data_IF_174775502560
#
_entry.id   IF_174775502560
#
_cell.length_a   1.000
_cell.length_b   1.000
_cell.length_c   1.000
_cell.angle_alpha   90.00
_cell.angle_beta   90.00
_cell.angle_gamma   90.00
#
_symmetry.space_group_name_H-M   'P 1'
#
loop_
_entity.id
_entity.type
_entity.pdbx_description
1 polymer ?
#
# COMPACT_ATOMS: atom_id res chain seq x y z
N UNK A 1 -5.22 29.75 -2.10
CA UNK A 1 -6.14 28.90 -0.86
C UNK A 1 -7.36 28.66 -1.17
N UNK A 2 -8.07 29.11 -2.32
CA UNK A 2 -9.73 28.66 -2.57
C UNK A 2 -9.66 27.22 -3.02
N UNK A 3 -8.51 26.10 -3.74
CA UNK A 3 -8.65 25.15 -4.43
C UNK A 3 -8.11 24.34 -3.56
N UNK A 4 -7.06 24.65 -2.01
CA UNK A 4 -7.11 23.32 -0.78
C UNK A 4 -8.18 23.55 0.07
N UNK A 5 -9.23 24.91 0.17
CA UNK A 5 -10.12 24.93 1.16
C UNK A 5 -11.43 23.83 0.64
N UNK A 6 -11.05 23.61 -0.65
CA UNK A 6 -12.07 22.80 -1.22
C UNK A 6 -11.19 21.53 -1.17
N UNK A 7 -10.56 20.84 -0.11
CA UNK A 7 -9.85 19.75 -0.40
C UNK A 7 -8.86 19.24 -1.27
N UNK A 8 -8.78 19.72 -2.69
CA UNK A 8 -8.74 19.52 -3.86
C UNK A 8 -6.88 19.40 -4.39
N UNK A 9 -6.07 20.14 -3.00
CA UNK A 9 -4.84 19.98 -3.14
C UNK A 9 -4.23 18.65 -2.59
N UNK A 10 -3.08 18.24 -2.60
CA UNK A 10 -2.22 17.23 -2.30
C UNK A 10 -1.59 17.49 -1.05
N UNK A 11 -1.27 17.17 -0.19
CA UNK A 11 -1.02 17.26 1.38
C UNK A 11 0.76 17.06 0.32
N UNK A 12 1.60 18.20 1.28
CA UNK A 12 3.00 18.37 1.38
C UNK A 12 3.57 17.19 1.93
N UNK A 13 4.81 16.55 2.56
CA UNK A 13 5.52 15.81 3.19
C UNK A 13 5.21 16.45 4.66
N UNK A 14 5.60 17.11 4.84
CA UNK A 14 5.34 18.06 6.15
C UNK A 14 4.01 18.30 6.84
N UNK A 15 2.91 18.46 5.85
CA UNK A 15 1.61 18.06 6.45
C UNK A 15 1.64 16.97 6.49
N UNK A 16 1.65 15.65 5.79
CA UNK A 16 1.60 14.10 6.05
C UNK A 16 2.10 13.95 7.51
N UNK A 17 3.67 14.78 7.33
CA UNK A 17 4.35 13.89 9.02
C UNK A 17 3.78 14.92 10.04
N UNK A 18 2.94 15.92 9.90
CA UNK A 18 2.12 16.41 11.24
C UNK A 18 1.06 15.55 11.91
N UNK A 19 -0.17 15.10 10.32
CA UNK A 19 -1.22 14.35 10.66
C UNK A 19 -0.77 12.97 11.10
N UNK A 20 0.76 12.39 11.12
CA UNK A 20 0.99 11.32 11.29
C UNK A 20 1.01 11.20 12.76
N UNK A 21 2.11 12.78 13.11
CA UNK A 21 2.54 12.56 14.68
C UNK A 21 1.50 13.23 15.39
N UNK A 22 0.26 13.86 14.75
CA UNK A 22 -1.03 13.64 15.69
C UNK A 22 -1.80 12.64 16.19
N UNK A 23 -1.51 11.39 14.90
CA UNK A 23 -2.30 10.23 15.00
C UNK A 23 -1.00 9.61 16.14
N UNK A 24 -0.03 10.00 16.63
CA UNK A 24 0.82 8.99 17.64
C UNK A 24 1.72 8.41 16.73
N UNK A 25 2.18 8.57 15.49
CA UNK A 25 2.99 8.11 15.22
C UNK A 25 4.41 8.63 15.88
N UNK A 26 5.80 8.38 15.59
CA UNK A 26 6.84 8.48 16.17
C UNK A 26 8.38 8.43 15.21
N UNK A 27 9.18 8.83 15.62
CA UNK A 27 10.27 8.86 14.73
C UNK A 27 11.16 6.99 14.52
N UNK A 28 10.20 6.09 15.38
CA UNK A 28 10.67 4.67 15.34
C UNK A 28 10.09 3.94 14.49
N UNK A 29 8.69 4.33 13.96
CA UNK A 29 7.87 4.48 12.83
C UNK A 29 8.38 4.22 11.23
N UNK A 30 8.81 3.52 10.80
CA UNK A 30 9.14 2.88 9.26
C UNK A 30 8.18 3.31 8.48
N UNK A 31 8.80 4.55 7.58
CA UNK A 31 7.81 4.97 6.45
C UNK A 31 8.60 4.71 5.27
N UNK A 32 7.42 3.62 4.09
CA UNK A 32 7.70 3.85 2.89
C UNK A 32 7.05 4.96 2.28
N UNK A 33 8.19 5.39 1.06
CA UNK A 33 7.32 6.08 0.59
C UNK A 33 7.28 6.01 -0.95
N UNK A 34 6.18 5.29 -1.71
CA UNK A 34 5.48 4.98 -2.83
C UNK A 34 5.43 6.40 -4.10
N UNK A 35 6.47 6.80 -4.12
CA UNK A 35 6.46 8.53 -5.13
C UNK A 35 6.96 8.46 -6.17
N UNK A 36 7.21 9.05 -7.11
CA UNK A 36 7.94 9.23 -8.40
C UNK A 36 9.05 10.14 -8.18
N UNK A 37 9.57 11.56 -8.48
CA UNK A 37 9.57 12.67 -8.45
C UNK A 37 9.25 13.89 -7.59
N UNK A 38 9.52 13.87 -6.31
CA UNK A 38 9.00 15.04 -5.73
C UNK A 38 8.84 16.35 -5.95
N UNK A 39 8.09 17.28 -6.02
CA UNK A 39 8.24 18.65 -6.49
C UNK A 39 9.05 19.31 -5.56
N UNK A 40 10.37 19.98 -5.58
CA UNK A 40 11.22 20.63 -4.65
C UNK A 40 11.67 19.66 -4.16
N UNK A 41 12.05 18.46 -4.06
CA UNK A 41 13.32 17.22 -4.02
C UNK A 41 13.58 17.40 -2.43
N UNK A 42 14.77 17.34 -1.83
CA UNK A 42 15.07 17.38 -1.07
C UNK A 42 14.98 18.39 0.06
N UNK A 43 14.29 19.37 -0.41
CA UNK A 43 13.99 20.93 0.87
C UNK A 43 12.55 20.61 1.66
N UNK A 44 11.72 19.92 0.68
CA UNK A 44 10.31 20.01 1.42
C UNK A 44 9.96 18.58 1.88
N UNK A 45 11.56 17.34 1.53
CA UNK A 45 11.40 16.29 2.38
C UNK A 45 12.35 16.47 3.66
N UNK A 46 13.17 17.12 3.64
CA UNK A 46 13.95 17.11 4.76
C UNK A 46 13.33 17.66 6.31
N UNK A 47 12.09 18.42 6.31
CA UNK A 47 10.72 18.44 7.80
C UNK A 47 10.60 17.33 8.00
N UNK A 48 9.95 16.39 6.66
CA UNK A 48 9.71 14.91 7.06
C UNK A 48 10.58 13.90 7.13
N UNK A 49 11.82 13.72 6.42
CA UNK A 49 12.67 12.83 7.00
C UNK A 49 13.37 13.45 9.00
N UNK A 50 13.11 14.50 9.38
CA UNK A 50 13.52 14.79 10.16
C UNK A 50 12.34 14.63 11.41
N UNK A 51 10.92 14.27 10.89
CA UNK A 51 10.37 13.61 12.16
C UNK A 51 10.12 11.99 11.77
N UNK A 52 10.60 11.55 10.21
CA UNK A 52 10.34 9.96 10.61
C UNK A 52 11.64 9.67 10.00
N UNK A 53 12.59 9.72 10.66
CA UNK A 53 14.19 9.26 10.10
C UNK A 53 14.34 7.69 9.67
N UNK A 54 13.16 6.80 9.52
CA UNK A 54 13.54 5.15 9.04
C UNK A 54 12.45 5.51 7.62
N UNK A 55 12.69 6.27 6.79
CA UNK A 55 12.41 6.24 5.10
C UNK A 55 12.74 5.55 4.28
N UNK A 56 12.02 4.37 3.70
CA UNK A 56 12.52 3.76 2.98
C UNK A 56 11.70 4.26 1.25
N UNK A 57 12.00 3.79 -0.05
CA UNK A 57 11.60 3.72 -1.25
C UNK A 57 11.99 2.80 -1.91
N UNK A 58 11.71 1.85 -3.13
CA UNK A 58 11.88 1.27 -4.19
C UNK A 58 13.28 1.14 -4.46
N UNK A 59 14.21 2.13 -4.19
CA UNK A 59 15.80 2.57 -4.23
C UNK A 59 16.43 2.05 -3.39
N UNK A 60 16.18 2.17 -2.34
CA UNK A 60 16.33 1.64 -1.22
C UNK A 60 15.98 0.15 -0.50
N UNK A 61 15.19 -0.14 -0.72
CA UNK A 61 14.87 -1.84 -0.54
C UNK A 61 15.26 -2.75 -1.08
N UNK A 62 15.32 -2.40 -2.65
CA UNK A 62 15.79 -3.43 -3.90
C UNK A 62 16.65 -4.00 -3.81
N UNK A 63 17.77 -4.84 -4.63
CA UNK A 63 18.82 -4.98 -4.91
C UNK A 63 19.22 -3.54 -6.18
N UNK A 64 20.47 -2.86 -6.17
CA UNK A 64 20.16 -1.97 -7.08
C UNK A 64 20.12 -2.32 -8.61
N UNK A 65 19.83 -3.99 -8.79
CA UNK A 65 19.58 -3.83 -9.94
C UNK A 65 18.13 -3.67 -10.74
N UNK A 66 17.54 -3.43 -9.96
CA UNK A 66 15.85 -2.52 -9.96
C UNK A 66 16.17 -1.18 -11.08
N UNK A 67 17.45 -0.51 -10.91
CA UNK A 67 17.57 0.69 -11.95
C UNK A 67 18.57 0.20 -13.55
N UNK A 68 18.67 -0.98 -13.80
CA UNK A 68 19.24 -1.75 -14.78
C UNK A 68 17.89 -2.40 -15.49
N UNK A 69 16.68 -2.22 -14.99
CA UNK A 69 15.28 -2.31 -16.12
C UNK A 69 15.05 -1.20 -16.79
N UNK A 70 15.22 -1.25 -17.71
CA UNK A 70 14.99 0.15 -19.24
C UNK A 70 13.70 0.80 -19.25
N UNK A 71 12.96 -0.49 -18.72
CA UNK A 71 11.41 -0.25 -18.75
C UNK A 71 10.52 0.81 -18.15
N UNK A 72 11.13 1.25 -16.97
CA UNK A 72 10.75 1.84 -15.18
C UNK A 72 9.45 1.34 -14.95
N UNK A 73 9.14 0.19 -15.17
CA UNK A 73 8.03 -0.62 -14.14
C UNK A 73 8.16 -1.37 -13.18
N UNK A 74 9.24 -1.48 -12.85
CA UNK A 74 9.76 -2.49 -11.96
C UNK A 74 9.89 -1.86 -10.51
N UNK A 75 10.20 -0.50 -10.37
CA UNK A 75 10.06 0.75 -9.18
C UNK A 75 8.61 0.66 -8.64
N UNK A 76 7.59 0.81 -9.63
CA UNK A 76 6.39 0.90 -9.60
C UNK A 76 5.55 -0.68 -9.25
N UNK A 77 6.19 -1.41 -9.38
CA UNK A 77 5.46 -2.85 -9.16
C UNK A 77 6.36 -2.82 -7.48
N UNK A 78 7.21 -2.60 -7.29
CA UNK A 78 7.74 -2.46 -6.31
C UNK A 78 7.27 -1.76 -4.84
N UNK A 79 6.85 -0.50 -5.41
CA UNK A 79 5.74 0.69 -4.99
C UNK A 79 4.50 0.12 -4.42
N UNK A 80 4.02 -0.60 -5.44
CA UNK A 80 2.66 -1.38 -5.54
C UNK A 80 2.83 -2.24 -4.11
N UNK A 81 3.64 -3.29 -4.24
CA UNK A 81 3.24 -4.71 -2.98
C UNK A 81 4.27 -4.47 -1.83
N UNK A 82 4.70 -3.27 -1.67
CA UNK A 82 5.15 -2.52 -0.62
C UNK A 82 3.95 -2.02 0.14
N UNK A 83 3.11 -1.19 -0.49
CA UNK A 83 1.95 -0.49 -0.64
C UNK A 83 1.04 -1.78 0.14
N UNK A 84 0.58 -2.19 -0.60
CA UNK A 84 -0.41 -3.46 -0.96
C UNK A 84 -0.11 -4.20 0.73
N UNK A 85 1.18 -4.84 1.33
CA UNK A 85 1.52 -5.34 2.42
C UNK A 85 1.72 -5.00 3.40
N UNK A 86 1.64 -3.58 3.87
CA UNK A 86 2.01 -2.33 4.86
C UNK A 86 0.81 -2.70 5.88
N UNK A 87 0.85 -2.43 6.62
CA UNK A 87 0.00 -2.44 8.02
C UNK A 87 -0.85 -1.53 7.46
N UNK A 88 -0.60 0.07 7.32
CA UNK A 88 -0.96 1.25 7.20
C UNK A 88 -0.52 1.35 5.67
N UNK A 89 -1.44 2.05 4.71
CA UNK A 89 -1.54 2.99 3.95
C UNK A 89 -1.94 4.16 3.78
N UNK A 90 -1.58 5.28 3.26
CA UNK A 90 -2.44 6.65 3.14
C UNK A 90 -2.00 7.53 1.92
N UNK A 91 -2.78 7.49 1.34
CA UNK A 91 -3.09 8.05 -0.23
C UNK A 91 -3.08 10.12 0.51
N UNK A 92 -1.86 10.45 -0.14
CA UNK A 92 -1.47 11.98 -0.22
C UNK A 92 -2.40 12.88 -0.98
N UNK A 93 -2.76 12.03 -2.40
CA UNK A 93 -3.86 12.80 -3.58
C UNK A 93 -5.16 11.93 -4.27
N UNK A 94 -5.86 12.13 -3.84
CA UNK A 94 -7.09 11.56 -4.66
C UNK A 94 -7.60 11.78 -5.73
N UNK A 95 -6.15 12.13 -6.59
CA UNK A 95 -6.36 12.39 -8.07
C UNK A 95 -7.58 11.16 -8.94
N UNK A 96 -7.49 11.12 -10.29
CA UNK A 96 -7.24 10.25 -10.93
C UNK A 96 -5.96 9.32 -10.98
N UNK A 97 -5.37 9.08 -9.86
CA UNK A 97 -4.27 8.10 -9.72
C UNK A 97 -4.96 6.50 -9.68
N UNK A 98 -4.40 6.27 -10.84
CA UNK A 98 -4.71 4.51 -10.83
C UNK A 98 -4.28 3.84 -9.51
N UNK A 99 -2.85 4.78 -9.42
CA UNK A 99 -2.42 3.57 -8.16
C UNK A 99 -3.36 3.75 -6.64
N UNK A 100 -3.49 4.85 -6.43
CA UNK A 100 -3.98 4.34 -5.19
C UNK A 100 -5.38 4.25 -5.40
N UNK A 101 -6.12 4.20 -6.21
CA UNK A 101 -7.16 3.72 -6.10
C UNK A 101 -7.41 2.27 -6.28
N UNK A 102 -6.39 1.43 -7.28
CA UNK A 102 -6.48 0.11 -6.95
C UNK A 102 -5.81 -0.38 -5.88
N UNK A 103 -4.48 0.48 -5.49
CA UNK A 103 -4.09 -0.45 -3.95
C UNK A 103 -5.44 -0.36 -2.79
N UNK A 104 -6.30 1.35 -3.16
CA UNK A 104 -7.09 0.63 -1.55
C UNK A 104 -8.69 -0.04 -2.01
N UNK A 105 -8.72 -0.45 -3.14
CA UNK A 105 -9.81 -1.59 -3.98
C UNK A 105 -8.80 -2.54 -3.66
N UNK A 106 -7.54 -3.35 -3.77
CA UNK A 106 -6.95 -4.85 -3.51
C UNK A 106 -6.82 -4.84 -2.08
N UNK A 107 -6.39 -3.92 -1.15
CA UNK A 107 -6.22 -3.53 0.58
C UNK A 107 -7.60 -3.99 0.98
N UNK A 108 -8.56 -3.45 0.28
CA UNK A 108 -10.22 -3.79 0.66
C UNK A 108 -10.66 -5.39 0.58
N UNK A 109 -10.26 -5.85 -0.81
CA UNK A 109 -10.78 -7.35 -0.86
C UNK A 109 -9.65 -7.89 -0.15
N UNK A 110 -7.73 -7.29 -0.13
CA UNK A 110 -7.21 -8.78 0.74
C UNK A 110 -7.34 -8.73 2.32
N UNK A 111 -8.41 -8.31 2.82
CA UNK A 111 -8.78 -8.88 4.47
C UNK A 111 -9.20 -7.42 5.12
N UNK A 112 -9.52 -6.20 4.37
CA UNK A 112 -10.12 -4.87 4.90
C UNK A 112 -8.70 -4.32 5.41
N UNK A 113 -7.71 -4.19 4.70
CA UNK A 113 -6.29 -4.13 4.95
C UNK A 113 -6.49 -1.92 5.67
N UNK A 114 -6.02 -1.07 6.77
CA UNK A 114 -5.76 -0.50 7.20
C UNK A 114 -5.70 0.33 6.37
N UNK A 115 -6.55 1.25 5.65
CA UNK A 115 -6.32 2.80 4.95
C UNK A 115 -6.65 4.16 5.77
N UNK A 116 -5.62 5.18 5.52
CA UNK A 116 -5.70 6.01 6.54
C UNK A 116 -6.40 6.88 5.29
N UNK A 117 -7.45 7.72 4.90
CA UNK A 117 -7.97 8.34 3.56
C UNK A 117 -8.47 10.50 4.92
N UNK A 118 -7.36 11.05 4.42
CA UNK A 118 -7.30 12.11 5.57
C UNK A 118 -8.46 13.26 4.65
N UNK A 119 -9.53 13.51 5.46
CA UNK A 119 -10.49 14.41 4.51
C UNK A 119 -9.77 16.28 4.84
N UNK A 120 -9.11 16.14 3.23
CA UNK A 120 -8.39 17.10 3.00
C UNK A 120 -9.15 18.49 3.49
N UNK A 121 -10.30 18.35 2.59
CA UNK A 121 -11.55 19.46 3.17
C UNK A 121 -11.17 19.88 4.79
N UNK A 122 -11.53 19.63 5.27
CA UNK A 122 -11.83 19.40 6.86
C UNK A 122 -10.14 19.83 7.08
N UNK A 123 -9.24 19.02 7.27
CA UNK A 123 -7.96 19.69 7.38
C UNK A 123 -7.32 21.03 6.69
N UNK A 124 -8.09 21.32 5.62
CA UNK A 124 -7.60 22.67 4.76
C UNK A 124 -7.30 24.19 5.82
N UNK A 125 -8.18 23.76 6.88
CA UNK A 125 -8.09 25.44 7.56
C UNK A 125 -7.00 25.19 8.69
N UNK A 126 -6.84 23.98 9.18
CA UNK A 126 -6.00 24.10 10.27
C UNK A 126 -4.23 23.85 9.64
N UNK A 127 -4.37 23.05 8.19
CA UNK A 127 -2.98 23.20 7.94
C UNK A 127 -2.49 24.79 7.08
N UNK A 128 -3.80 25.85 6.89
CA UNK A 128 -3.80 26.97 6.22
C UNK A 128 -2.91 27.75 7.39
N UNK A 129 -3.97 27.77 8.75
CA UNK A 129 -3.36 28.39 9.75
C UNK A 129 -1.81 28.44 10.42
N UNK A 130 -1.15 26.68 10.00
CA UNK A 130 -0.07 25.99 10.17
C UNK A 130 1.51 27.10 9.35
N UNK A 131 0.47 27.27 8.25
CA UNK A 131 1.37 27.67 7.27
C UNK A 131 1.70 29.25 6.97
N UNK A 132 0.59 29.75 8.06
CA UNK A 132 0.57 31.06 8.61
C UNK A 132 1.49 31.50 9.68
N UNK A 133 1.64 30.44 9.98
CA UNK A 133 2.66 30.39 11.63
C UNK A 133 2.50 30.43 12.52
N UNK A 134 0.71 30.29 12.65
CA UNK A 134 0.25 30.30 13.54
C UNK A 134 0.20 29.02 14.38
N UNK A 135 0.48 28.98 15.38
CA UNK A 135 0.55 27.53 16.62
C UNK A 135 -0.91 26.79 16.48
N UNK A 136 -0.58 25.60 15.70
CA UNK A 136 -1.36 24.64 15.58
C UNK A 136 -1.15 23.56 16.79
N UNK A 137 -2.24 22.97 17.67
CA UNK A 137 -2.22 21.96 18.64
C UNK A 137 -2.04 20.55 17.81
N UNK A 138 -1.74 19.41 18.15
CA UNK A 138 -2.26 17.98 17.70
C UNK A 138 -4.02 17.92 18.08
N UNK A 139 -4.77 18.60 18.60
CA UNK A 139 -6.19 18.41 19.20
C UNK A 139 -6.80 18.57 17.68
N UNK A 140 -6.69 19.25 17.06
CA UNK A 140 -7.71 19.97 16.17
C UNK A 140 -7.56 18.66 15.12
N UNK A 141 -6.44 18.33 14.57
CA UNK A 141 -5.77 17.25 13.80
C UNK A 141 -6.60 16.02 14.42
N UNK A 142 -6.46 15.93 15.56
CA UNK A 142 -7.30 14.35 16.18
C UNK A 142 -8.74 14.84 15.84
N UNK A 143 -8.89 15.59 16.66
CA UNK A 143 -10.79 15.64 15.89
C UNK A 143 -11.29 15.18 14.86
N UNK A 144 -10.22 15.82 13.35
CA UNK A 144 -10.87 15.47 12.19
C UNK A 144 -10.36 14.07 12.20
N UNK A 145 -9.06 13.47 12.45
CA UNK A 145 -8.86 11.93 12.48
C UNK A 145 -9.86 11.02 12.65
N UNK A 146 -10.77 11.27 14.37
CA UNK A 146 -11.43 11.00 14.92
C UNK A 146 -12.60 10.33 14.27
N UNK A 147 -12.89 11.36 13.35
CA UNK A 147 -14.22 11.22 12.36
C UNK A 147 -13.96 10.28 10.98
N UNK A 148 -12.73 10.02 10.96
CA UNK A 148 -12.01 9.70 9.37
C UNK A 148 -12.10 7.69 9.44
N UNK A 149 -12.71 7.34 8.70
CA UNK A 149 -12.53 5.83 8.84
C UNK A 149 -11.49 5.25 8.06
N UNK A 150 -10.86 4.28 8.75
CA UNK A 150 -9.44 3.72 8.74
C UNK A 150 -9.17 2.95 7.71
N UNK A 151 -10.42 2.16 6.62
CA UNK A 151 -10.03 0.91 6.27
C UNK A 151 -11.36 -0.64 6.80
N UNK A 152 -12.49 0.14 7.32
CA UNK A 152 -13.58 -0.90 7.36
C UNK A 152 -14.40 -0.93 6.43
N UNK A 153 -14.67 -2.39 5.60
CA UNK A 153 -15.92 -2.12 4.56
C UNK A 153 -17.26 -1.33 5.08
N UNK A 154 -17.67 -1.00 3.96
CA UNK A 154 -18.62 0.23 4.18
C UNK A 154 -19.31 0.02 3.01
N UNK A 155 -20.55 0.25 2.87
CA UNK A 155 -21.23 0.70 1.78
C UNK A 155 -20.97 1.44 0.44
N UNK A 156 -20.41 1.50 -0.32
CA UNK A 156 -20.01 2.67 -0.98
C UNK A 156 -21.07 3.58 -1.49
N UNK A 157 -20.55 4.71 -1.12
CA UNK A 157 -21.29 6.33 -1.87
C UNK A 157 -20.52 7.14 -2.81
N UNK A 158 -22.16 7.55 -3.73
CA UNK A 158 -21.52 8.29 -4.94
C UNK A 158 -20.76 9.32 -4.56
N UNK A 159 -19.37 9.87 -5.24
CA UNK A 159 -18.59 9.27 -6.21
C UNK A 159 -17.42 7.79 -6.34
N UNK A 160 -17.50 7.31 -4.55
CA UNK A 160 -16.54 6.18 -4.90
C UNK A 160 -16.92 5.28 -5.91
N UNK A 161 -15.85 5.19 -6.51
CA UNK A 161 -15.97 3.99 -7.32
C UNK A 161 -15.82 2.31 -6.86
N UNK A 162 -16.32 1.55 -7.71
CA UNK A 162 -16.23 0.19 -7.92
C UNK A 162 -14.75 -0.50 -7.46
N UNK A 163 -13.95 0.22 -7.96
CA UNK A 163 -12.38 -0.19 -8.22
C UNK A 163 -12.10 -0.29 -6.54
N UNK A 164 -12.20 1.17 -5.74
CA UNK A 164 -11.94 1.92 -4.69
C UNK A 164 -12.35 0.87 -4.03
N UNK A 165 -13.55 0.73 -3.72
CA UNK A 165 -14.01 -0.30 -2.95
C UNK A 165 -15.45 -1.06 -3.57
N UNK A 166 -15.30 -2.57 -3.71
CA UNK A 166 -15.95 -3.60 -4.13
C UNK A 166 -17.06 -3.80 -3.61
N UNK A 167 -17.05 -3.91 -1.75
CA UNK A 167 -18.05 -4.30 -0.96
C UNK A 167 -19.40 -3.66 -1.28
N UNK A 168 -20.77 -4.50 -0.71
CA UNK A 168 -20.84 -6.01 -0.48
C UNK A 168 -20.68 -6.59 -1.61
N UNK A 169 -20.81 -6.10 -2.94
CA UNK A 169 -20.69 -6.88 -4.42
C UNK A 169 -19.68 -8.28 -4.56
N UNK A 170 -18.53 -7.90 -4.17
CA UNK A 170 -17.16 -8.99 -4.72
C UNK A 170 -17.18 -9.74 -2.90
N UNK A 171 -17.62 -9.53 -1.98
CA UNK A 171 -17.40 -10.14 -0.47
C UNK A 171 -18.36 -10.84 -0.32
N UNK A 172 -18.51 -12.63 -0.46
CA UNK A 172 -18.99 -13.34 0.29
C UNK A 172 -19.11 -13.23 1.89
N UNK A 173 -20.47 -13.62 2.23
CA UNK A 173 -20.87 -13.04 3.65
C UNK A 173 -20.80 -14.44 4.87
N UNK A 174 -20.12 -14.51 5.40
CA UNK A 174 -19.99 -15.68 6.38
C UNK A 174 -21.22 -16.17 6.82
N UNK A 175 -22.36 -15.38 7.32
CA UNK A 175 -23.79 -15.60 7.40
C UNK A 175 -24.75 -15.25 6.26
N UNK A 176 -24.85 -15.43 5.33
CA UNK A 176 -25.35 -15.19 4.23
C UNK A 176 -26.67 -15.99 4.05
N UNK A 177 -27.83 -15.28 4.02
CA UNK A 177 -29.21 -15.72 3.86
C UNK A 177 -29.43 -16.67 2.63
N UNK A 178 -28.61 -16.03 1.67
CA UNK A 178 -28.41 -16.51 -0.10
C UNK A 178 -27.44 -17.48 -0.06
N UNK A 179 -27.44 -19.15 -0.32
CA UNK A 179 -26.62 -19.69 -0.99
C UNK A 179 -25.24 -19.08 -1.78
N UNK A 180 -25.56 -18.22 -2.51
CA UNK A 180 -25.14 -18.12 -3.52
C UNK A 180 -24.22 -16.76 -2.77
N UNK A 181 -23.95 -16.36 -1.72
CA UNK A 181 -23.43 -15.06 -1.41
C UNK A 181 -22.74 -15.48 -0.15
N UNK A 182 -22.78 -17.21 -0.03
CA UNK A 182 -21.95 -17.75 1.12
C UNK A 182 -20.50 -17.92 1.07
N UNK A 183 -19.27 -17.29 1.84
CA UNK A 183 -18.02 -17.83 1.76
C UNK A 183 -17.64 -19.58 1.63
N UNK A 184 -16.99 -19.84 0.56
CA UNK A 184 -16.45 -20.92 0.65
C UNK A 184 -16.02 -21.18 1.63
N UNK A 185 -15.77 -22.94 2.34
CA UNK A 185 -15.52 -22.81 3.67
C UNK A 185 -14.11 -22.95 3.92
N UNK A 186 -13.37 -23.09 2.55
CA UNK A 186 -11.62 -22.98 2.59
C UNK A 186 -10.97 -21.78 2.77
N UNK A 187 -10.36 -21.39 3.18
CA UNK A 187 -9.62 -20.37 2.67
C UNK A 187 -8.89 -20.08 1.73
N UNK A 188 -8.83 -19.46 0.83
CA UNK A 188 -8.36 -18.96 -0.27
C UNK A 188 -6.93 -19.27 0.13
N UNK A 189 -6.47 -18.39 1.11
CA UNK A 189 -4.91 -18.78 0.90
C UNK A 189 -4.42 -19.84 1.64
N UNK A 190 -5.36 -21.12 1.95
CA UNK A 190 -4.58 -22.38 2.64
C UNK A 190 -5.01 -23.26 1.32
N UNK A 191 -5.88 -23.08 0.23
CA UNK A 191 -5.70 -23.02 -1.22
C UNK A 191 -4.71 -22.85 -2.59
N UNK A 192 -4.47 -21.67 -2.01
CA UNK A 192 -3.29 -21.15 -2.67
C UNK A 192 -2.00 -21.58 -2.30
N UNK A 193 -1.52 -21.72 -0.64
CA UNK A 193 -0.61 -22.54 -0.21
C UNK A 193 -0.28 -23.73 -0.91
N UNK A 194 -1.85 -24.30 -0.13
CA UNK A 194 -1.85 -26.02 -0.89
C UNK A 194 -1.20 -26.22 -2.46
N UNK A 195 -1.98 -24.78 -3.35
CA UNK A 195 -1.51 -25.33 -4.50
C UNK A 195 -0.35 -25.17 -4.89
N UNK A 196 0.65 -23.94 -4.69
CA UNK A 196 1.97 -23.77 -4.61
C UNK A 196 3.00 -24.93 -4.14
N UNK A 197 1.95 -25.43 -2.56
CA UNK A 197 3.36 -26.61 -2.44
C UNK A 197 2.98 -27.85 -3.08
N UNK A 198 2.40 -28.04 -3.68
CA UNK A 198 1.50 -29.19 -4.98
C UNK A 198 2.77 -28.92 -5.97
N UNK A 199 2.64 -27.68 -6.76
CA UNK A 199 3.96 -27.24 -7.81
C UNK A 199 5.10 -27.72 -7.48
N UNK A 200 5.43 -27.12 -6.33
CA UNK A 200 7.05 -27.11 -5.71
C UNK A 200 7.29 -28.79 -5.71
N UNK A 201 6.61 -29.72 -5.23
CA UNK A 201 6.50 -31.30 -5.24
C UNK A 201 6.88 -31.69 -6.67
N UNK A 202 5.61 -31.28 -7.49
CA UNK A 202 5.66 -31.72 -8.63
C UNK A 202 6.90 -31.53 -9.70
N UNK A 203 7.66 -30.59 -9.25
CA UNK A 203 8.93 -29.54 -9.73
C UNK A 203 9.97 -30.50 -9.82
N UNK A 204 10.17 -30.44 -7.54
CA UNK A 204 11.50 -31.83 -7.55
C UNK A 204 10.95 -32.91 -7.79
N UNK A 205 9.54 -33.61 -7.73
CA UNK A 205 9.09 -34.98 -8.07
C UNK A 205 10.33 -35.29 -9.77
N UNK A 206 9.95 -34.02 -10.63
CA UNK A 206 10.34 -34.09 -12.27
C UNK A 206 11.91 -34.02 -12.34
N UNK A 207 12.76 -33.41 -11.22
CA UNK A 207 14.21 -33.10 -11.26
C UNK A 207 14.51 -34.07 -10.82
N UNK A 208 14.41 -35.19 -9.98
CA UNK A 208 14.68 -35.66 -9.21
C UNK A 208 14.58 -37.68 -10.27
N UNK A 209 13.45 -37.47 -11.07
CA UNK A 209 13.25 -38.57 -12.37
C UNK A 209 14.39 -37.58 -13.39
N UNK A 210 14.96 -36.95 -13.56
CA UNK A 210 16.07 -36.85 -14.59
C UNK A 210 17.72 -36.94 -14.46
N UNK A 211 17.76 -38.54 -13.53
CA UNK A 211 19.11 -38.99 -13.20
C UNK A 211 19.64 -39.64 -14.56
N UNK A 212 20.92 -39.10 -15.14
CA UNK A 212 21.16 -39.07 -16.59
C UNK A 212 21.78 -40.24 -16.89
N UNK A 213 21.37 -41.32 -17.91
CA UNK A 213 21.61 -42.65 -18.49
C UNK A 213 23.22 -42.32 -19.23
N UNK A 214 24.48 -41.73 -18.66
CA UNK A 214 25.48 -42.02 -19.40
C UNK A 214 26.24 -41.83 -18.53
N UNK A 215 27.10 -42.91 -18.20
CA UNK A 215 28.32 -43.28 -17.52
C UNK A 215 28.73 -44.88 -17.74
N UNK A 216 28.73 -44.94 -19.10
CA UNK A 216 29.67 -46.11 -19.59
C UNK A 216 30.84 -45.88 -20.47
N UNK A 217 32.09 -46.00 -20.85
CA UNK A 217 33.10 -46.19 -21.26
C UNK A 217 33.83 -44.78 -21.28
N UNK A 218 35.18 -44.89 -20.16
CA UNK A 218 36.53 -45.59 -20.45
C UNK A 218 37.08 -45.88 -19.75
N UNK A 219 37.56 -46.76 -19.00
CA UNK A 219 39.49 -46.55 -18.76
C UNK A 219 39.81 -48.51 -18.58
N UNK A 220 40.19 -48.43 -20.29
CA UNK A 220 41.19 -49.44 -20.25
C UNK A 220 42.34 -49.32 -21.26
N UNK A 221 43.34 -48.93 -20.64
CA UNK A 221 44.58 -48.46 -21.40
C UNK A 221 46.21 -49.09 -20.91
N UNK A 222 46.41 -50.58 -20.86
CA UNK A 222 47.75 -50.80 -21.00
C UNK A 222 48.46 -51.80 -20.15
#
# INVERSE_FOLDING_TARGET
MKIRLKGKCPLTPEEVGFILRAMGFDNRTRIYLASGELFGGKRFMKPFKTMFPRLENHSTVGPGKLEENTQGLAGSAVDYMVCLLSDIFMPTYDGPSNFANNLMGHRMYYGFRTTITPNRKALAPILIDRMEGRHIGFERIRRVMSNTHFGAPHKRVHPESFYTNSWPECFCQTDAKNHADRCPPDNINDVLESQFQSEEEMEEARASNQTDPSSQIEELTI
#
